data_IF_763445496546
#
_entry.id   IF_763445496546
#
_cell.length_a   1.000
_cell.length_b   1.000
_cell.length_c   1.000
_cell.angle_alpha   90.00
_cell.angle_beta   90.00
_cell.angle_gamma   90.00
#
_symmetry.space_group_name_H-M   'P 1'
#
loop_
_entity.id
_entity.type
_entity.pdbx_description
1 polymer ?
#
# COMPACT_ATOMS: atom_id res chain seq x y z
N UNK A 1 4.73 -21.20 -13.71
CA UNK A 1 5.07 -21.71 -12.23
C UNK A 1 4.83 -20.68 -11.07
N UNK A 2 4.07 -20.63 -10.29
CA UNK A 2 3.46 -19.26 -9.37
C UNK A 2 4.91 -20.01 -7.92
N UNK A 3 6.03 -19.72 -8.15
CA UNK A 3 6.75 -19.98 -7.25
C UNK A 3 6.11 -19.17 -5.97
N UNK A 4 5.79 -19.97 -5.08
CA UNK A 4 4.55 -19.91 -3.77
C UNK A 4 5.76 -19.54 -2.52
N UNK A 5 6.31 -18.16 -2.87
CA UNK A 5 7.10 -17.47 -1.64
C UNK A 5 6.16 -17.09 -1.29
N UNK A 6 6.83 -17.35 0.37
CA UNK A 6 6.03 -16.79 1.96
C UNK A 6 5.76 -15.07 1.75
N UNK A 7 4.78 -14.98 2.03
CA UNK A 7 4.74 -13.19 2.37
C UNK A 7 5.95 -12.88 2.91
N UNK A 8 6.47 -12.07 3.18
CA UNK A 8 7.68 -11.02 4.34
C UNK A 8 6.92 -11.06 5.30
N UNK A 9 8.08 -11.78 6.83
CA UNK A 9 7.22 -11.22 8.15
C UNK A 9 7.62 -9.84 8.13
N UNK A 10 6.96 -9.10 8.92
CA UNK A 10 6.63 -8.06 9.69
C UNK A 10 8.15 -7.49 10.18
N UNK A 11 8.56 -8.61 11.02
CA UNK A 11 9.96 -8.05 11.62
C UNK A 11 10.99 -8.32 10.74
N UNK A 12 11.34 -9.43 9.58
CA UNK A 12 12.39 -9.29 8.89
C UNK A 12 12.34 -8.19 7.86
N UNK A 13 11.04 -7.45 6.90
CA UNK A 13 11.22 -6.11 6.68
C UNK A 13 11.49 -5.24 7.40
N UNK A 14 11.00 -5.28 8.60
CA UNK A 14 11.42 -3.83 10.05
C UNK A 14 13.38 -3.88 10.04
N UNK A 15 13.69 -5.04 10.15
CA UNK A 15 15.21 -5.40 10.46
C UNK A 15 15.77 -5.22 9.32
N UNK A 16 15.65 -5.51 8.09
CA UNK A 16 15.86 -5.28 7.24
C UNK A 16 16.77 -3.08 6.79
N UNK A 17 15.15 -2.72 7.04
CA UNK A 17 14.90 -1.21 7.06
C UNK A 17 16.19 -0.37 7.86
N UNK A 18 15.52 -1.33 9.53
CA UNK A 18 16.90 -0.70 10.12
C UNK A 18 18.33 -0.82 10.44
N UNK A 19 18.64 -1.83 9.77
CA UNK A 19 20.00 -2.14 9.39
C UNK A 19 20.34 -1.53 8.32
N UNK A 20 19.57 -0.32 7.27
CA UNK A 20 19.93 0.37 6.11
C UNK A 20 19.70 1.73 7.08
N UNK A 21 19.29 1.91 7.91
CA UNK A 21 18.82 2.97 8.68
C UNK A 21 17.53 3.71 7.72
N UNK A 22 16.77 3.06 7.08
CA UNK A 22 15.75 3.88 6.33
C UNK A 22 14.47 4.13 7.99
N UNK A 23 14.70 5.45 7.42
CA UNK A 23 13.60 5.78 8.49
C UNK A 23 12.02 5.68 8.35
N UNK A 24 11.62 4.31 7.93
CA UNK A 24 10.04 3.83 7.75
C UNK A 24 10.42 2.25 8.74
N UNK A 25 9.24 1.85 9.23
CA UNK A 25 8.49 0.60 9.39
C UNK A 25 8.22 0.00 7.84
N UNK A 26 8.11 -1.47 8.76
CA UNK A 26 7.60 -2.53 7.45
C UNK A 26 6.01 -1.85 6.97
N UNK A 27 5.13 -1.31 8.21
CA UNK A 27 4.09 -1.22 7.42
C UNK A 27 3.94 0.39 6.65
N UNK A 28 4.39 1.10 7.09
CA UNK A 28 4.85 2.60 5.91
C UNK A 28 5.29 2.14 4.88
N UNK A 29 6.75 1.26 4.95
CA UNK A 29 7.17 0.78 3.74
C UNK A 29 6.22 -0.25 3.13
N UNK A 30 5.28 -1.01 3.21
CA UNK A 30 3.91 -1.73 2.69
C UNK A 30 3.59 -0.99 2.34
N UNK A 31 2.84 -0.23 2.92
CA UNK A 31 1.49 0.90 2.55
C UNK A 31 2.28 1.62 1.15
N UNK A 32 3.43 2.61 0.85
CA UNK A 32 3.98 2.68 0.39
C UNK A 32 4.29 2.47 -1.19
N UNK A 33 4.52 1.14 -0.96
CA UNK A 33 4.43 -0.35 -2.34
C UNK A 33 3.16 -0.60 -2.36
N UNK A 34 2.02 -0.65 -1.74
CA UNK A 34 0.54 -0.85 -1.93
C UNK A 34 -0.11 0.49 -2.64
N UNK A 35 0.01 1.43 -2.05
CA UNK A 35 -0.40 2.43 -3.16
C UNK A 35 0.00 3.25 -4.14
N UNK A 36 1.13 2.97 -4.41
CA UNK A 36 2.21 2.94 -5.91
C UNK A 36 1.19 1.61 -6.82
N UNK A 37 1.26 0.41 -6.48
CA UNK A 37 0.80 -0.60 -7.45
C UNK A 37 -0.52 -0.12 -7.41
N UNK A 38 -1.61 0.15 -6.65
CA UNK A 38 -2.84 0.06 -6.19
C UNK A 38 -3.32 2.03 -7.31
N UNK A 39 -2.40 2.43 -6.79
CA UNK A 39 -2.16 3.76 -8.17
C UNK A 39 -1.88 3.33 -9.81
N UNK A 40 -1.59 2.59 -10.10
CA UNK A 40 -1.16 1.71 -11.58
C UNK A 40 0.15 1.59 -11.92
N UNK A 41 0.78 1.58 -10.75
CA UNK A 41 2.23 1.35 -11.25
C UNK A 41 2.58 -0.11 -11.59
N UNK A 42 3.33 -0.86 -12.21
CA UNK A 42 3.64 -2.01 -13.02
C UNK A 42 4.57 -2.23 -13.54
N UNK A 43 5.65 -1.50 -13.97
CA UNK A 43 7.00 -1.19 -14.09
C UNK A 43 8.21 -1.34 -12.99
N UNK A 44 9.67 -1.35 -13.31
CA UNK A 44 10.80 -1.44 -12.59
C UNK A 44 10.68 0.59 -12.11
N UNK A 45 9.78 1.00 -12.28
CA UNK A 45 10.29 2.57 -11.63
C UNK A 45 9.85 2.98 -10.04
N UNK A 46 8.92 1.99 -9.66
CA UNK A 46 8.54 2.15 -8.34
C UNK A 46 9.92 1.70 -7.52
N UNK A 47 10.97 1.43 -7.97
CA UNK A 47 12.55 1.42 -7.00
C UNK A 47 12.88 2.96 -7.01
N UNK A 48 12.27 3.70 -8.01
CA UNK A 48 13.18 4.78 -8.24
C UNK A 48 12.31 5.64 -7.15
N UNK A 49 10.95 5.34 -7.40
CA UNK A 49 9.79 6.46 -6.84
C UNK A 49 9.97 6.46 -5.15
N UNK A 50 10.33 4.87 -4.70
CA UNK A 50 10.77 4.74 -3.09
C UNK A 50 11.62 5.01 -3.27
N UNK A 51 12.71 5.04 -3.29
CA UNK A 51 14.23 6.03 -3.46
C UNK A 51 14.07 7.20 -3.04
N UNK A 52 13.06 7.86 -3.81
CA UNK A 52 13.11 9.43 -3.61
C UNK A 52 12.05 10.11 -2.50
N UNK A 53 10.97 9.19 -2.31
CA UNK A 53 10.67 9.26 -1.21
C UNK A 53 10.67 8.97 0.22
N UNK A 54 11.89 7.44 0.52
CA UNK A 54 12.17 7.47 1.58
C UNK A 54 13.90 7.26 2.25
N UNK A 55 14.78 7.95 0.65
CA UNK A 55 16.15 7.54 0.85
C UNK A 55 16.72 8.58 -0.02
N UNK A 56 16.22 10.03 -0.42
CA UNK A 56 16.48 11.28 -0.62
C UNK A 56 17.57 10.90 -2.13
N UNK A 57 16.65 9.95 -2.68
CA UNK A 57 16.89 8.93 -4.14
C UNK A 57 18.26 8.37 -4.77
N UNK A 58 18.94 7.97 -3.48
CA UNK A 58 19.86 7.19 -3.21
C UNK A 58 19.25 5.55 -3.16
N UNK A 59 20.00 4.61 -4.12
CA UNK A 59 19.21 3.44 -4.13
C UNK A 59 19.40 2.58 -3.19
N UNK A 60 18.88 1.47 -2.65
CA UNK A 60 19.14 0.70 -1.36
C UNK A 60 20.17 -0.11 -1.96
N UNK A 61 21.35 -0.59 -0.50
CA UNK A 61 22.13 -1.75 -0.77
C UNK A 61 21.20 -3.27 -1.11
N UNK A 62 22.26 -4.03 -1.84
CA UNK A 62 20.99 -5.45 -2.10
C UNK A 62 20.47 -6.27 -0.93
N UNK A 63 21.12 -6.07 0.19
CA UNK A 63 20.08 -6.51 1.32
C UNK A 63 19.25 -6.04 1.47
N UNK A 64 18.68 -4.86 1.34
CA UNK A 64 17.19 -4.10 1.44
C UNK A 64 16.45 -4.20 0.09
N UNK A 65 17.20 -4.29 -1.02
CA UNK A 65 16.61 -4.09 -2.00
C UNK A 65 16.38 -5.07 -2.57
N UNK A 66 16.40 -6.28 -2.46
CA UNK A 66 16.47 -7.84 -2.49
C UNK A 66 14.79 -8.07 -1.48
N UNK A 67 14.37 -8.29 -0.28
CA UNK A 67 13.11 -7.94 0.46
C UNK A 67 12.28 -7.02 -0.37
N UNK A 68 12.70 -6.02 -0.49
CA UNK A 68 11.73 -4.79 -1.43
C UNK A 68 11.31 -5.89 -2.44
N UNK A 69 11.85 -6.18 -3.03
CA UNK A 69 11.56 -6.56 -4.28
C UNK A 69 10.46 -7.71 -4.64
N UNK A 70 10.59 -8.62 -3.53
CA UNK A 70 9.88 -9.73 -2.87
C UNK A 70 8.84 -9.38 -2.78
N UNK A 71 8.81 -7.92 -1.64
CA UNK A 71 7.30 -7.52 -1.09
C UNK A 71 6.56 -7.21 -2.26
N UNK A 72 7.51 -6.63 -3.03
CA UNK A 72 6.45 -5.36 -4.38
C UNK A 72 5.60 -7.16 -4.64
N UNK A 73 6.76 -7.64 -5.71
CA UNK A 73 6.62 -8.85 -6.34
C UNK A 73 4.78 -9.70 -5.66
N UNK A 74 4.67 -10.37 -4.16
CA UNK A 74 4.21 -10.69 -3.24
C UNK A 74 2.93 -9.36 -3.49
N UNK A 75 2.70 -8.63 -3.25
CA UNK A 75 1.63 -7.15 -2.79
C UNK A 75 0.99 -7.06 -4.20
N UNK A 76 1.63 -7.43 -5.44
CA UNK A 76 1.45 -7.18 -6.80
C UNK A 76 -0.23 -8.40 -7.31
N UNK A 77 1.03 -9.21 -6.76
CA UNK A 77 0.45 -10.62 -6.77
C UNK A 77 -0.74 -11.10 -6.79
N UNK A 78 -0.61 -10.64 -5.28
CA UNK A 78 -2.13 -10.66 -4.00
C UNK A 78 -3.03 -9.82 -4.76
N UNK A 79 -3.19 -8.48 -5.00
CA UNK A 79 -3.50 -7.10 -6.10
C UNK A 79 -4.59 -7.88 -7.02
N UNK A 80 -4.02 -8.54 -7.94
CA UNK A 80 -4.21 -8.86 -8.90
C UNK A 80 -4.98 -10.19 -8.90
N UNK A 81 -5.23 -11.16 -7.87
CA UNK A 81 -6.30 -12.28 -7.80
C UNK A 81 -7.43 -12.13 -7.48
N UNK A 82 -8.25 -12.44 -8.22
CA UNK A 82 -9.48 -12.64 -7.72
C UNK A 82 -10.16 -13.22 -6.81
N UNK A 83 -8.95 -13.95 -5.67
CA UNK A 83 -9.69 -14.38 -4.77
C UNK A 83 -9.45 -13.69 -3.29
N UNK A 84 -9.00 -12.14 -3.25
CA UNK A 84 -8.92 -11.26 -2.76
C UNK A 84 -7.69 -11.21 -1.44
N UNK A 85 -6.72 -12.40 -2.08
CA UNK A 85 -5.69 -12.52 -0.88
C UNK A 85 -4.88 -11.62 -0.30
N UNK A 86 -5.12 -10.09 -0.81
CA UNK A 86 -4.22 -8.95 -0.68
C UNK A 86 -4.25 -8.79 1.06
N UNK A 87 -3.33 -8.79 1.38
CA UNK A 87 -2.77 -8.58 2.58
C UNK A 87 -2.02 -7.47 3.42
N UNK A 88 -2.12 -6.87 4.45
CA UNK A 88 -1.53 -5.71 4.97
C UNK A 88 -0.28 -6.33 5.88
N UNK A 89 0.63 -5.65 5.49
CA UNK A 89 1.81 -6.35 6.28
C UNK A 89 1.88 -5.80 7.90
N UNK A 90 1.06 -5.87 9.01
CA UNK A 90 1.11 -5.23 10.03
C UNK A 90 2.43 -5.92 10.93
N UNK A 91 2.51 -5.39 12.80
CA UNK A 91 3.03 -6.07 13.49
C UNK A 91 1.64 -7.73 13.54
N UNK A 92 2.45 -8.55 14.22
CA UNK A 92 2.07 -9.81 14.60
C UNK A 92 0.96 -9.54 16.11
N UNK A 93 0.23 -9.90 16.20
CA UNK A 93 -0.63 -10.23 17.66
C UNK A 93 -0.18 -9.91 18.79
N UNK A 94 1.16 -10.29 18.98
CA UNK A 94 1.94 -10.03 19.92
C UNK A 94 2.26 -8.69 20.41
N UNK A 95 2.54 -7.92 19.31
CA UNK A 95 2.64 -6.76 19.84
C UNK A 95 1.28 -6.07 20.17
N UNK A 96 1.12 -4.53 20.81
CA UNK A 96 0.53 -4.31 21.85
C UNK A 96 -1.10 -3.14 20.94
N UNK A 97 -1.90 -3.37 21.18
CA UNK A 97 -2.89 -2.51 20.64
C UNK A 97 -3.07 -1.30 19.80
N UNK A 98 -2.21 -0.80 20.91
CA UNK A 98 -1.61 1.10 20.48
C UNK A 98 -0.23 0.37 19.25
N UNK A 99 0.43 -0.23 19.24
CA UNK A 99 1.64 -0.46 18.20
C UNK A 99 1.27 -0.89 16.80
N UNK A 100 0.24 -1.27 16.97
CA UNK A 100 -0.85 -2.16 15.66
C UNK A 100 -1.59 -0.96 15.05
N UNK A 101 -2.26 -0.11 16.21
CA UNK A 101 -3.12 1.47 15.70
C UNK A 101 -2.14 2.53 14.69
N UNK A 102 -0.94 2.43 15.31
CA UNK A 102 0.32 3.09 15.00
C UNK A 102 1.14 2.78 13.67
N UNK A 103 0.91 1.54 13.54
CA UNK A 103 1.28 0.77 12.25
C UNK A 103 0.62 1.25 11.48
N UNK A 104 -0.94 1.02 11.90
CA UNK A 104 -2.00 1.30 10.83
C UNK A 104 -2.40 2.57 10.54
N UNK A 105 -2.02 3.50 11.17
CA UNK A 105 -2.20 4.84 10.60
C UNK A 105 -0.70 5.46 9.94
N UNK A 106 0.60 4.88 10.06
CA UNK A 106 1.69 4.87 9.39
C UNK A 106 1.12 4.24 7.79
N UNK A 107 1.20 3.02 7.89
CA UNK A 107 0.69 2.46 6.48
C UNK A 107 -0.70 2.91 5.51
N UNK A 108 -1.49 3.88 6.18
CA UNK A 108 -2.51 4.30 5.71
C UNK A 108 -1.81 5.89 4.83
N UNK A 109 -0.94 6.48 6.29
CA UNK A 109 -0.12 7.84 5.60
C UNK A 109 0.34 7.44 3.99
N UNK A 110 1.43 6.21 4.42
CA UNK A 110 2.23 6.03 3.48
C UNK A 110 1.51 5.43 1.71
N UNK A 111 0.48 4.67 1.88
CA UNK A 111 -0.49 3.90 1.16
C UNK A 111 -1.18 5.58 0.18
N UNK A 112 -1.49 6.65 1.03
CA UNK A 112 -1.91 7.68 0.01
C UNK A 112 -1.03 8.47 -0.41
N UNK A 113 0.07 8.51 0.26
CA UNK A 113 1.16 9.19 -0.06
C UNK A 113 1.69 8.36 -1.68
N UNK A 114 1.74 7.07 -1.72
CA UNK A 114 2.24 6.60 -3.04
C UNK A 114 0.92 6.48 -4.15
N UNK A 115 0.05 6.00 -3.64
CA UNK A 115 -1.42 6.62 -4.67
C UNK A 115 -1.40 7.75 -5.18
N UNK A 116 -1.42 8.96 -4.51
CA UNK A 116 -1.24 10.36 -4.59
C UNK A 116 -0.39 10.84 -5.93
N UNK A 117 0.69 10.24 -5.65
CA UNK A 117 1.98 9.84 -6.82
C UNK A 117 2.31 9.54 -7.94
N UNK A 118 1.16 8.52 -7.70
CA UNK A 118 0.76 7.52 -9.08
C UNK A 118 -0.50 8.44 -9.80
N UNK A 119 -1.42 9.06 -9.11
CA UNK A 119 -2.47 9.90 -9.62
C UNK A 119 -3.15 11.35 -8.63
N UNK A 120 -1.59 12.41 -10.23
CA UNK A 120 -2.13 13.68 -10.00
C UNK A 120 -3.26 14.38 -9.65
N UNK A 121 -4.13 13.24 -10.03
CA UNK A 121 -5.84 14.18 -9.97
C UNK A 121 -6.49 13.19 -8.93
N UNK A 122 -6.05 13.10 -8.20
CA UNK A 122 -6.86 12.24 -6.98
C UNK A 122 -7.59 12.90 -6.24
N UNK A 123 -7.40 14.20 -5.55
CA UNK A 123 -8.59 15.49 -5.10
C UNK A 123 -9.54 15.24 -6.14
N UNK A 124 -9.70 15.12 -7.17
CA UNK A 124 -11.25 14.61 -8.33
C UNK A 124 -11.61 13.63 -8.49
N UNK A 125 -11.68 12.22 -7.61
CA UNK A 125 -11.95 11.07 -7.81
C UNK A 125 -12.97 11.46 -7.21
N UNK A 126 -14.37 10.83 -7.66
CA UNK A 126 -15.26 10.63 -7.31
C UNK A 126 -16.18 9.57 -6.57
N UNK A 127 -17.29 9.45 -6.21
CA UNK A 127 -18.22 8.35 -5.87
C UNK A 127 -17.37 7.66 -5.11
N UNK A 128 -18.00 6.30 -5.07
CA UNK A 128 -17.51 5.12 -3.92
C UNK A 128 -15.77 5.05 -3.83
N UNK A 129 -15.04 4.83 -4.90
CA UNK A 129 -13.23 5.69 -4.28
C UNK A 129 -13.07 6.58 -3.96
N UNK A 130 -13.43 8.06 -4.01
CA UNK A 130 -13.35 8.98 -3.51
C UNK A 130 -14.10 9.17 -2.16
N UNK A 131 -15.27 8.25 -1.69
CA UNK A 131 -15.38 8.25 -0.55
C UNK A 131 -14.76 7.30 0.42
N UNK A 132 -14.13 6.49 -0.39
CA UNK A 132 -13.14 5.19 0.71
C UNK A 132 -11.87 6.44 0.63
N UNK A 133 -10.96 7.55 -0.62
CA UNK A 133 -10.04 7.66 -0.09
C UNK A 133 -9.99 9.10 1.30
N UNK A 134 -11.27 9.60 0.90
CA UNK A 134 -11.83 10.41 2.40
C UNK A 134 -11.50 9.85 3.82
N UNK A 135 -12.31 8.79 3.90
CA UNK A 135 -12.32 8.13 4.77
C UNK A 135 -10.63 7.29 5.12
N UNK A 136 -10.06 7.25 4.43
CA UNK A 136 -8.18 6.93 4.56
C UNK A 136 -7.27 7.93 4.76
N UNK A 137 -8.38 9.20 4.81
CA UNK A 137 -7.41 10.57 4.76
C UNK A 137 -7.71 11.07 6.62
N UNK A 138 -8.97 10.33 7.01
CA UNK A 138 -9.32 10.55 8.04
C UNK A 138 -8.73 8.95 9.07
N UNK A 139 -8.60 8.15 8.30
CA UNK A 139 -8.34 6.83 9.39
C UNK A 139 -6.58 7.58 9.49
N UNK A 140 -5.88 8.03 8.92
CA UNK A 140 -4.54 8.28 8.86
C UNK A 140 -4.34 9.32 9.90
N UNK A 141 -5.22 10.32 10.72
CA UNK A 141 -5.08 11.13 11.86
C UNK A 141 -5.83 10.68 12.83
N UNK A 142 -6.39 9.48 12.93
CA UNK A 142 -7.45 8.53 13.95
C UNK A 142 -6.28 8.04 14.81
N UNK A 143 -6.40 9.03 16.10
CA UNK A 143 -5.86 8.59 17.51
C UNK A 143 -6.43 7.84 18.44
N UNK A 144 -5.93 7.04 19.32
CA UNK A 144 -6.51 6.81 20.04
C UNK A 144 -6.28 7.19 21.54
N UNK A 145 -7.03 7.09 22.62
CA UNK A 145 -7.05 7.61 23.82
C UNK A 145 -6.26 6.72 25.09
N UNK A 146 -5.20 6.79 25.52
CA UNK A 146 -4.30 5.64 26.44
C UNK A 146 -5.42 4.81 27.47
N UNK A 147 -6.72 5.58 27.76
CA UNK A 147 -7.29 5.31 28.80
C UNK A 147 -8.79 4.86 28.52
N UNK A 148 -8.63 3.89 27.09
CA UNK A 148 -9.99 3.55 25.84
C UNK A 148 -10.05 1.92 26.92
N UNK A 149 -10.44 1.40 26.67
CA UNK A 149 -11.29 0.03 27.16
C UNK A 149 -10.02 -0.81 25.93
N UNK A 150 -9.05 -1.91 26.46
CA UNK A 150 -8.22 -2.08 25.20
C UNK A 150 -9.08 -3.74 24.24
N UNK A 151 -9.68 -3.81 25.10
CA UNK A 151 -10.39 -4.98 24.01
C UNK A 151 -11.65 -4.36 23.05
N UNK A 152 -12.37 -3.12 23.24
CA UNK A 152 -12.82 -2.58 22.65
C UNK A 152 -12.03 -1.92 21.74
N UNK A 153 -11.01 -1.43 21.82
CA UNK A 153 -9.95 -0.76 20.61
C UNK A 153 -9.35 -1.71 20.28
N UNK A 154 -9.29 -3.19 20.79
CA UNK A 154 -8.58 -4.31 19.56
C UNK A 154 -9.76 -4.37 18.51
N UNK A 155 -11.03 -4.68 19.37
CA UNK A 155 -12.06 -5.35 18.09
C UNK A 155 -12.27 -4.04 16.65
N UNK A 156 -12.08 -2.99 17.45
CA UNK A 156 -12.28 -1.94 16.80
C UNK A 156 -11.01 -1.35 15.51
N UNK A 157 -10.35 -1.75 15.71
CA UNK A 157 -8.89 -2.13 14.71
C UNK A 157 -9.14 -3.01 14.09
N UNK A 158 -9.56 -4.22 14.30
CA UNK A 158 -9.65 -5.22 13.56
C UNK A 158 -10.76 -4.74 12.19
N UNK A 159 -11.55 -4.04 12.54
CA UNK A 159 -12.87 -3.59 11.70
C UNK A 159 -12.04 -2.99 10.85
N UNK A 160 -11.14 -1.43 11.30
CA UNK A 160 -10.35 -0.44 10.15
C UNK A 160 -9.43 -0.84 9.49
N UNK A 161 -8.67 -2.26 10.10
CA UNK A 161 -7.78 -3.01 9.43
C UNK A 161 -8.57 -3.53 7.83
N UNK A 162 -9.37 -4.21 8.47
CA UNK A 162 -10.30 -4.65 7.00
C UNK A 162 -10.90 -3.48 6.14
N UNK A 163 -12.01 -2.78 6.67
CA UNK A 163 -12.16 -1.57 6.03
C UNK A 163 -10.80 -1.20 4.61
N UNK A 164 -9.62 -0.77 5.83
CA UNK A 164 -8.78 -0.35 4.95
C UNK A 164 -8.12 -1.13 3.59
N UNK A 165 -7.96 -2.35 4.08
CA UNK A 165 -7.45 -3.53 3.40
C UNK A 165 -8.60 -3.57 1.60
N UNK A 166 -10.14 -3.37 2.42
CA UNK A 166 -11.23 -3.39 0.82
C UNK A 166 -11.21 -2.40 0.78
N UNK A 167 -10.60 -1.28 0.79
CA UNK A 167 -10.22 0.04 0.41
C UNK A 167 -9.48 0.22 -0.65
N UNK A 168 -7.85 -0.15 -0.60
CA UNK A 168 -6.66 -0.79 -1.08
C UNK A 168 -7.20 -1.30 -2.31
N UNK A 169 -7.61 -2.28 -2.28
CA UNK A 169 -8.57 -3.08 -3.31
C UNK A 169 -9.21 -2.62 -4.33
N UNK A 170 -10.03 -1.69 -3.86
CA UNK A 170 -10.82 -0.83 -4.41
C UNK A 170 -10.10 -0.07 -4.94
N UNK A 171 -9.26 0.59 -4.55
CA UNK A 171 -8.17 1.96 -5.00
C UNK A 171 -7.89 1.01 -6.70
N UNK A 172 -6.92 -0.15 -5.94
CA UNK A 172 -6.19 -1.21 -7.59
C UNK A 172 -7.60 -1.15 -8.68
N UNK A 173 -8.60 -1.63 -8.27
CA UNK A 173 -9.51 -2.02 -9.29
C UNK A 173 -10.04 -0.56 -10.49
N UNK A 174 -9.93 0.75 -9.47
CA UNK A 174 -9.71 1.87 -10.01
C UNK A 174 -9.03 2.05 -11.16
N UNK A 175 -7.83 2.14 -10.43
CA UNK A 175 -6.90 2.99 -11.18
C UNK A 175 -5.87 1.77 -12.18
N UNK A 176 -5.39 0.70 -11.66
CA UNK A 176 -5.00 -0.10 -12.29
C UNK A 176 -5.32 -0.96 -13.50
N UNK A 177 -6.42 -0.81 -14.11
CA UNK A 177 -6.72 -1.02 -15.19
C UNK A 177 -6.37 0.24 -16.16
N UNK A 178 -5.89 -0.26 -17.25
CA UNK A 178 -5.81 0.77 -18.35
C UNK A 178 -7.27 1.30 -18.63
N UNK A 179 -7.57 2.69 -18.32
CA UNK A 179 -8.97 3.16 -18.82
C UNK A 179 -9.24 2.56 -20.53
N UNK A 180 -10.42 2.58 -20.60
CA UNK A 180 -10.98 2.33 -22.09
C UNK A 180 -10.12 3.03 -23.55
N UNK A 181 -9.11 1.94 -23.71
CA UNK A 181 -8.22 2.55 -24.53
C UNK A 181 -9.55 3.12 -25.90
N UNK A 182 -8.86 4.30 -25.77
CA UNK A 182 -9.60 5.24 -26.75
C UNK A 182 -9.93 5.09 -28.44
N UNK A 183 -11.49 5.11 -28.75
CA UNK A 183 -11.79 4.14 -29.85
C UNK A 183 -10.78 4.55 -30.97
N UNK A 184 -10.17 3.21 -31.66
CA UNK A 184 -9.36 3.31 -32.53
C UNK A 184 -10.08 4.54 -33.69
N UNK A 185 -9.30 5.30 -33.72
CA UNK A 185 -9.40 6.40 -35.50
C UNK A 185 -9.30 5.38 -36.45
N UNK A 186 -10.34 4.81 -36.79
CA UNK A 186 -10.13 4.20 -37.86
C UNK A 186 -10.40 5.79 -39.37
N UNK A 187 -8.79 5.20 -39.62
CA UNK A 187 -8.57 6.29 -40.46
C UNK A 187 -9.11 5.98 -41.98
N UNK A 188 -10.03 6.70 -42.64
CA UNK A 188 -10.65 6.69 -43.17
C UNK A 188 -9.55 6.36 -44.78
N UNK A 189 -9.98 4.48 -45.13
CA UNK A 189 -9.73 3.97 -46.32
C UNK A 189 -10.28 4.87 -48.01
N UNK A 190 -9.32 5.77 -48.26
CA UNK A 190 -9.40 6.37 -50.02
C UNK A 190 -9.65 5.28 -50.71
N UNK A 191 -11.10 5.09 -51.17
CA UNK A 191 -11.47 4.40 -52.50
C UNK A 191 -11.43 5.35 -53.69
#
# INVERSE_FOLDING_TARGET
MSINKPFPTYDAVNQALRQQAVALTAAEMHGLVSGLLCGGNRDASWQALVHDLTNEGIAFPQALNAPLQELYQVTRETLEDDGFEFRMLMPDDDASVFDRADALSGWVNHFLLGLGVMQPKLAQVKDEVGEAIDDLRNIAQLGYEEDEDQEELEQSLEEVVEYVRVAAILCHAEFAEPGPTAPEVRKPTLH
#
